data_IF_484782519584
#
_entry.id   IF_484782519584
#
_cell.length_a   1.000
_cell.length_b   1.000
_cell.length_c   1.000
_cell.angle_alpha   90.00
_cell.angle_beta   90.00
_cell.angle_gamma   90.00
#
_symmetry.space_group_name_H-M   'P 1'
#
loop_
_entity.id
_entity.type
_entity.pdbx_description
1 polymer ?
#
# COMPACT_ATOMS: atom_id res chain seq x y z
N UNK A 1 -7.57 21.59 -15.08
CA UNK A 1 -8.80 21.23 -13.97
C UNK A 1 -10.07 22.39 -14.18
N UNK A 2 -11.09 21.78 -13.51
CA UNK A 2 -12.05 23.31 -12.94
C UNK A 2 -11.39 23.87 -12.04
N UNK A 3 -11.52 25.27 -11.40
CA UNK A 3 -10.75 25.71 -10.25
C UNK A 3 -11.45 24.85 -9.19
N UNK A 4 -13.02 24.84 -9.33
CA UNK A 4 -13.23 24.55 -8.12
C UNK A 4 -12.95 22.60 -7.71
N UNK A 5 -12.75 22.30 -8.90
CA UNK A 5 -11.86 20.91 -8.60
C UNK A 5 -10.99 20.64 -8.07
N UNK A 6 -10.08 21.62 -8.29
CA UNK A 6 -8.41 21.90 -7.80
C UNK A 6 -8.72 22.40 -6.49
N UNK A 7 -9.82 23.20 -6.05
CA UNK A 7 -10.01 23.55 -4.79
C UNK A 7 -10.37 22.54 -3.62
N UNK A 8 -10.89 21.47 -4.55
CA UNK A 8 -12.10 20.20 -3.45
C UNK A 8 -10.65 19.54 -3.64
N UNK A 9 -9.79 19.20 -4.35
CA UNK A 9 -8.78 18.47 -3.53
C UNK A 9 -7.79 19.28 -3.14
N UNK A 10 -7.32 20.29 -3.02
CA UNK A 10 -6.73 20.90 -1.98
C UNK A 10 -6.97 20.57 -0.78
N UNK A 11 -8.04 20.85 -0.74
CA UNK A 11 -8.84 20.54 1.25
C UNK A 11 -8.96 19.01 1.40
N UNK A 12 -8.80 18.21 0.44
CA UNK A 12 -8.66 16.49 0.86
C UNK A 12 -7.21 16.69 1.15
N UNK A 13 -6.45 16.89 0.45
CA UNK A 13 -4.71 16.81 1.05
C UNK A 13 -4.54 17.67 1.88
N UNK A 14 -5.02 18.74 2.39
CA UNK A 14 -5.09 19.78 3.40
C UNK A 14 -5.68 18.68 4.34
N UNK A 15 -6.71 18.59 4.78
CA UNK A 15 -7.55 17.71 5.88
C UNK A 15 -6.54 16.52 6.14
N UNK A 16 -5.97 15.99 4.78
CA UNK A 16 -5.33 14.25 4.92
C UNK A 16 -3.65 14.92 5.60
N UNK A 17 -3.39 15.58 5.74
CA UNK A 17 -2.37 16.39 6.25
C UNK A 17 -2.41 16.83 7.44
N UNK A 18 -3.57 17.07 8.09
CA UNK A 18 -3.57 17.81 9.53
C UNK A 18 -4.45 16.30 10.04
N UNK A 19 -5.54 14.79 9.39
CA UNK A 19 -5.43 14.05 10.22
C UNK A 19 -4.40 13.63 10.54
N UNK A 20 -3.12 13.18 10.01
CA UNK A 20 -2.24 12.28 9.67
C UNK A 20 -1.37 13.11 10.67
N UNK A 21 -1.00 14.34 11.01
CA UNK A 21 -0.30 15.03 11.96
C UNK A 21 -0.44 15.02 13.73
N UNK A 22 -1.90 15.04 13.48
CA UNK A 22 -2.77 14.94 14.94
C UNK A 22 -2.44 13.70 15.80
N UNK A 23 -3.29 12.32 14.47
CA UNK A 23 -3.09 10.88 15.41
C UNK A 23 -1.09 10.78 15.23
N UNK A 24 -0.33 10.84 14.54
CA UNK A 24 0.87 10.60 14.68
C UNK A 24 1.65 11.18 16.05
N UNK A 25 1.28 12.78 16.10
CA UNK A 25 1.22 13.65 17.45
C UNK A 25 0.71 13.06 18.82
N UNK A 26 -0.26 12.54 18.55
CA UNK A 26 -1.01 11.84 20.00
C UNK A 26 0.01 10.43 20.26
N UNK A 27 0.09 9.39 19.37
CA UNK A 27 0.84 8.70 19.61
C UNK A 27 2.20 9.19 19.95
N UNK A 28 2.87 10.33 19.35
CA UNK A 28 4.05 11.01 19.90
C UNK A 28 3.84 10.76 21.37
N UNK A 29 2.89 11.71 22.19
CA UNK A 29 2.54 11.68 23.59
C UNK A 29 2.22 10.71 24.25
N UNK A 30 1.55 9.67 23.93
CA UNK A 30 1.47 8.47 23.76
C UNK A 30 2.84 7.64 24.27
N UNK A 31 4.02 7.73 23.44
CA UNK A 31 5.17 7.30 23.63
C UNK A 31 4.76 6.05 22.61
N UNK A 32 4.29 5.75 21.55
CA UNK A 32 3.74 4.38 20.93
C UNK A 32 4.23 4.60 19.67
N UNK A 33 4.58 5.82 18.76
CA UNK A 33 5.71 6.52 17.66
C UNK A 33 6.85 5.87 17.57
N UNK A 34 6.59 4.78 16.55
CA UNK A 34 8.06 3.79 16.24
C UNK A 34 7.84 3.34 14.89
N UNK A 35 8.71 3.45 13.83
CA UNK A 35 8.69 2.56 12.60
C UNK A 35 8.40 3.64 11.67
N UNK A 36 7.90 3.25 10.49
CA UNK A 36 7.43 4.02 9.42
C UNK A 36 6.65 5.81 10.56
N UNK A 37 5.87 5.27 10.94
CA UNK A 37 5.19 6.54 11.61
C UNK A 37 6.12 7.76 12.21
N UNK A 38 7.45 7.15 12.90
CA UNK A 38 8.60 7.91 13.51
C UNK A 38 8.95 8.85 12.29
N UNK A 39 9.20 8.08 10.95
CA UNK A 39 9.50 8.56 9.97
C UNK A 39 9.29 10.27 9.12
N UNK A 40 7.45 9.71 9.18
CA UNK A 40 6.56 11.11 8.57
C UNK A 40 6.52 12.59 9.38
N UNK A 41 6.39 12.67 10.43
CA UNK A 41 6.43 13.86 11.52
C UNK A 41 7.38 14.65 11.35
N UNK A 42 8.66 14.48 10.97
CA UNK A 42 9.72 15.51 10.22
C UNK A 42 9.56 15.77 8.82
N UNK A 43 8.89 14.82 8.43
CA UNK A 43 8.56 15.29 6.61
C UNK A 43 7.64 16.36 6.62
N UNK A 44 6.27 16.10 7.86
CA UNK A 44 5.29 16.66 7.85
C UNK A 44 5.46 17.87 8.47
N UNK A 45 6.36 18.31 9.35
CA UNK A 45 7.11 19.28 9.69
C UNK A 45 7.61 20.18 9.17
N UNK A 46 8.68 20.00 8.35
CA UNK A 46 9.99 20.29 7.44
C UNK A 46 9.06 20.88 6.25
N UNK A 47 7.80 20.13 5.50
CA UNK A 47 8.02 21.01 4.21
C UNK A 47 6.46 21.02 3.99
N UNK A 48 6.32 22.01 3.17
CA UNK A 48 4.91 22.20 3.37
C UNK A 48 4.32 21.76 1.83
N UNK A 49 2.83 21.33 2.02
CA UNK A 49 2.14 20.13 1.39
C UNK A 49 1.35 21.23 0.69
N UNK A 50 1.57 21.22 -0.64
CA UNK A 50 0.79 21.70 -1.63
C UNK A 50 0.20 21.14 -2.80
N UNK A 51 -1.06 21.19 -3.70
CA UNK A 51 -1.65 20.76 -4.33
C UNK A 51 -1.76 21.14 -5.75
N UNK A 52 -1.07 21.00 -7.33
CA UNK A 52 -0.90 21.65 -8.02
C UNK A 52 -1.49 20.45 -9.04
N UNK A 53 -1.70 21.06 -10.38
CA UNK A 53 -1.69 20.36 -11.94
C UNK A 53 -0.29 20.55 -12.26
N UNK A 54 -0.22 18.83 -12.59
CA UNK A 54 1.29 18.70 -12.52
C UNK A 54 1.13 18.25 -14.37
N UNK A 55 2.27 18.81 -14.93
CA UNK A 55 2.22 18.43 -16.44
C UNK A 55 3.25 17.19 -16.79
N UNK A 56 3.70 16.18 -16.01
CA UNK A 56 4.13 14.97 -16.09
C UNK A 56 3.11 14.35 -15.38
N UNK A 57 3.76 12.60 -15.53
CA UNK A 57 3.16 11.25 -15.11
C UNK A 57 3.42 11.63 -13.54
N UNK A 58 4.32 12.35 -13.05
CA UNK A 58 4.31 12.13 -11.43
C UNK A 58 3.10 11.98 -10.88
N UNK A 59 3.18 11.69 -9.66
CA UNK A 59 2.57 11.54 -8.28
C UNK A 59 2.16 13.06 -7.11
N UNK A 60 3.35 13.20 -7.56
CA UNK A 60 4.32 14.36 -6.80
C UNK A 60 5.63 14.81 -6.97
N UNK A 61 6.10 16.12 -6.32
CA UNK A 61 7.29 16.67 -6.40
C UNK A 61 7.36 17.26 -5.54
N UNK A 62 9.09 16.83 -4.88
CA UNK A 62 9.78 17.84 -4.11
C UNK A 62 10.23 19.07 -4.51
N UNK A 63 10.42 20.52 -3.94
CA UNK A 63 11.56 21.27 -3.92
C UNK A 63 11.60 21.39 -2.75
N UNK A 64 12.92 20.97 -2.58
CA UNK A 64 14.27 21.42 -1.16
C UNK A 64 14.24 22.57 -1.46
N UNK A 65 14.24 23.33 -1.92
CA UNK A 65 15.23 25.33 -1.57
C UNK A 65 13.58 25.86 -1.29
N UNK A 66 12.83 25.78 -2.01
CA UNK A 66 10.92 26.22 -1.48
C UNK A 66 10.62 25.10 -0.19
N UNK A 67 11.29 24.25 0.10
CA UNK A 67 10.84 23.14 1.27
C UNK A 67 9.26 23.03 1.06
N UNK A 68 9.04 22.36 -0.59
CA UNK A 68 7.66 22.09 -1.02
C UNK A 68 7.27 20.67 -1.29
N UNK A 69 6.26 20.14 -0.95
CA UNK A 69 6.17 18.80 -1.86
C UNK A 69 4.59 19.22 -2.48
N UNK A 70 4.50 19.02 -3.96
CA UNK A 70 3.70 19.51 -4.64
C UNK A 70 3.14 17.72 -4.91
N UNK A 71 1.49 17.58 -4.79
CA UNK A 71 0.82 16.61 -5.04
C UNK A 71 -0.17 17.12 -6.01
N UNK A 72 -0.13 15.92 -7.39
CA UNK A 72 -1.04 15.97 -7.91
C UNK A 72 -2.36 16.22 -7.97
N UNK A 73 -2.72 16.86 -8.56
CA UNK A 73 -4.18 17.09 -8.33
C UNK A 73 -4.97 16.26 -9.03
N UNK A 74 -4.63 15.42 -10.07
CA UNK A 74 -5.26 14.92 -11.22
C UNK A 74 -4.80 13.37 -10.58
N UNK A 75 -3.76 13.10 -10.20
CA UNK A 75 -3.60 11.70 -9.12
C UNK A 75 -4.59 11.49 -7.98
N UNK A 76 -4.58 12.57 -7.10
CA UNK A 76 -5.42 12.69 -6.12
C UNK A 76 -7.10 12.85 -6.44
N UNK A 77 -7.55 13.25 -7.36
CA UNK A 77 -8.82 13.34 -8.02
C UNK A 77 -8.86 11.48 -8.84
N UNK A 78 -8.26 10.94 -9.03
CA UNK A 78 -8.20 9.91 -9.91
C UNK A 78 -8.80 8.97 -8.84
N UNK A 79 -7.84 8.57 -7.54
CA UNK A 79 -7.84 8.13 -6.25
C UNK A 79 -8.82 8.02 -5.50
N UNK A 80 -10.03 9.37 -5.41
CA UNK A 80 -10.91 9.67 -5.11
C UNK A 80 -12.34 9.84 -5.95
N UNK A 81 -11.88 9.62 -7.04
CA UNK A 81 -13.04 9.02 -7.68
C UNK A 81 -13.32 7.16 -7.89
N UNK A 82 -12.15 6.28 -8.18
CA UNK A 82 -12.02 5.27 -8.10
C UNK A 82 -12.45 3.92 -6.63
N UNK A 83 -11.99 5.09 -5.38
CA UNK A 83 -12.61 4.61 -4.72
C UNK A 83 -13.89 5.01 -4.29
N UNK A 84 -14.89 6.01 -4.96
CA UNK A 84 -16.12 6.29 -5.18
C UNK A 84 -16.86 4.69 -5.46
N UNK A 85 -16.17 4.71 -6.65
CA UNK A 85 -16.76 3.55 -7.76
C UNK A 85 -16.77 1.98 -6.95
N UNK A 86 -15.56 2.23 -6.36
CA UNK A 86 -15.45 0.61 -5.82
C UNK A 86 -15.51 0.28 -4.16
N UNK A 87 -15.87 1.83 -3.57
CA UNK A 87 -16.46 1.00 -2.14
C UNK A 87 -17.90 0.68 -2.02
N UNK A 88 -18.99 0.38 -2.96
CA UNK A 88 -20.10 -0.06 -3.23
C UNK A 88 -19.90 -1.74 -3.59
N UNK A 89 -19.05 -2.12 -4.42
CA UNK A 89 -18.28 -3.67 -4.81
C UNK A 89 -18.04 -3.98 -3.17
N UNK A 90 -17.05 -3.39 -1.99
CA UNK A 90 -16.63 -3.89 -1.49
C UNK A 90 -17.40 -3.42 0.17
N UNK A 91 -18.82 -3.41 -0.37
CA UNK A 91 -20.08 -2.96 0.68
C UNK A 91 -19.91 -1.43 1.56
N UNK A 92 -19.14 -0.79 1.20
CA UNK A 92 -19.81 0.34 1.76
C UNK A 92 -20.33 1.48 1.50
N UNK A 93 -21.16 2.18 2.27
CA UNK A 93 -22.87 3.37 1.53
C UNK A 93 -22.67 4.69 2.26
N UNK A 94 -23.10 5.33 1.91
CA UNK A 94 -23.44 6.75 2.30
C UNK A 94 -22.11 7.41 3.20
N UNK A 95 -21.86 7.81 4.50
CA UNK A 95 -21.03 8.21 5.03
C UNK A 95 -19.67 7.47 4.94
N UNK A 96 -19.87 6.12 5.12
CA UNK A 96 -18.63 5.36 5.00
C UNK A 96 -17.91 4.57 3.46
N UNK A 97 -18.92 5.12 2.65
CA UNK A 97 -17.98 5.33 1.33
C UNK A 97 -17.03 6.89 1.31
N UNK A 98 -17.50 8.26 2.01
CA UNK A 98 -17.17 9.33 1.98
C UNK A 98 -15.79 8.74 2.88
N UNK A 99 -15.85 8.31 3.63
CA UNK A 99 -14.90 7.90 4.71
C UNK A 99 -13.73 7.26 3.66
N UNK A 100 -14.04 6.16 3.47
CA UNK A 100 -13.17 5.23 2.18
C UNK A 100 -12.58 6.19 1.32
N UNK A 101 -13.31 7.14 0.63
CA UNK A 101 -12.25 8.06 -0.36
C UNK A 101 -11.37 8.91 0.28
N UNK A 102 -11.79 9.97 1.61
CA UNK A 102 -10.96 10.29 2.46
C UNK A 102 -9.39 9.61 3.13
N UNK A 103 -9.90 8.60 3.04
CA UNK A 103 -8.33 7.48 3.93
C UNK A 103 -7.92 7.06 2.71
N UNK A 104 -8.43 7.08 1.50
CA UNK A 104 -7.67 6.95 0.51
C UNK A 104 -6.79 7.92 0.13
N UNK A 105 -6.97 9.23 0.11
CA UNK A 105 -6.22 10.12 -0.29
C UNK A 105 -5.22 10.52 1.11
N UNK A 106 -5.84 9.47 2.49
CA UNK A 106 -4.46 9.55 3.41
C UNK A 106 -3.43 8.52 2.94
N UNK A 107 -3.83 7.48 2.43
CA UNK A 107 -2.81 6.29 1.85
C UNK A 107 -1.75 6.73 0.90
N UNK A 108 -3.00 7.68 -0.19
CA UNK A 108 -1.55 7.83 -1.51
C UNK A 108 -0.69 8.71 -0.97
N UNK A 109 -1.08 9.86 -0.26
CA UNK A 109 -0.35 10.56 1.09
C UNK A 109 0.71 10.23 1.20
N UNK A 110 0.48 9.53 2.42
CA UNK A 110 1.31 8.83 3.15
C UNK A 110 2.37 7.82 2.43
N UNK A 111 2.35 7.27 1.36
CA UNK A 111 2.73 6.30 0.54
C UNK A 111 3.62 7.24 -0.53
N UNK A 112 3.44 8.71 -0.97
CA UNK A 112 4.48 9.66 -1.40
C UNK A 112 5.41 10.12 -0.28
N UNK A 113 5.12 10.35 0.30
CA UNK A 113 5.73 10.72 1.71
C UNK A 113 6.83 9.55 2.29
N UNK A 114 6.28 8.46 1.89
CA UNK A 114 7.94 7.72 1.75
C UNK A 114 8.15 7.48 0.61
N UNK A 115 7.63 7.90 -0.37
CA UNK A 115 9.20 8.00 -1.17
C UNK A 115 10.09 9.35 -1.14
N UNK A 116 9.16 10.53 -0.60
CA UNK A 116 9.99 11.47 -0.07
C UNK A 116 10.95 10.54 1.22
N UNK A 117 11.19 10.38 2.20
CA UNK A 117 11.46 9.55 2.87
C UNK A 117 12.53 8.84 2.57
N UNK A 118 12.56 7.37 1.66
CA UNK A 118 13.34 6.75 0.75
C UNK A 118 14.75 7.20 -0.44
N UNK A 119 14.46 8.85 0.08
CA UNK A 119 15.15 9.34 -1.24
C UNK A 119 15.12 8.74 -2.63
N UNK A 120 13.50 8.74 -2.81
CA UNK A 120 13.13 8.03 -4.42
C UNK A 120 12.20 9.55 -5.32
N UNK A 121 12.35 10.46 -4.55
CA UNK A 121 12.16 11.70 -5.20
C UNK A 121 12.71 12.57 -6.40
N UNK A 122 13.74 11.58 -6.86
CA UNK A 122 14.33 11.85 -7.91
C UNK A 122 14.90 10.97 -8.70
N UNK A 123 13.94 11.43 -10.23
CA UNK A 123 13.96 10.37 -11.06
C UNK A 123 15.27 9.84 -11.67
N UNK A 124 16.57 10.73 -10.77
CA UNK A 124 17.82 10.35 -11.39
C UNK A 124 18.09 8.77 -10.23
N UNK A 125 17.20 8.51 -9.30
CA UNK A 125 17.63 7.11 -8.96
C UNK A 125 17.37 6.13 -9.18
N UNK A 126 16.08 5.91 -9.82
CA UNK A 126 15.07 5.57 -10.94
C UNK A 126 16.09 4.39 -11.59
N UNK A 127 17.24 4.87 -12.31
CA UNK A 127 18.07 4.17 -13.19
C UNK A 127 18.81 3.23 -12.41
N UNK A 128 19.41 3.50 -11.36
CA UNK A 128 20.35 2.91 -10.26
C UNK A 128 19.13 1.56 -9.94
N UNK A 129 18.11 1.92 -9.24
CA UNK A 129 17.08 0.56 -8.79
C UNK A 129 16.93 -0.38 -9.91
N UNK A 130 16.31 0.34 -11.20
CA UNK A 130 16.45 -0.67 -12.12
C UNK A 130 17.54 -1.38 -12.71
N UNK A 131 18.29 -1.09 -12.44
CA UNK A 131 19.74 -2.09 -12.80
C UNK A 131 19.98 -2.72 -11.82
N UNK A 132 19.78 -2.30 -10.52
CA UNK A 132 19.81 -3.63 -9.13
C UNK A 132 19.45 -4.08 -9.32
N UNK A 133 18.40 -4.29 -9.61
CA UNK A 133 16.54 -4.94 -10.03
C UNK A 133 15.99 -5.32 -10.87
N UNK A 134 16.41 -5.56 -12.13
CA UNK A 134 15.53 -5.22 -13.77
C UNK A 134 14.28 -5.90 -13.21
N UNK A 135 13.69 -5.07 -14.14
CA UNK A 135 11.47 -5.15 -14.28
C UNK A 135 11.14 -5.39 -13.11
N UNK A 136 11.31 -5.75 -11.91
CA UNK A 136 10.96 -6.35 -10.42
C UNK A 136 11.14 -4.73 -9.41
N UNK A 137 12.51 -3.87 -9.38
CA UNK A 137 13.05 -3.13 -8.46
C UNK A 137 12.02 -2.09 -8.02
N UNK A 138 11.33 -1.42 -8.52
CA UNK A 138 10.31 -0.30 -8.77
C UNK A 138 9.48 -0.62 -7.99
N UNK A 139 8.36 -2.01 -8.81
CA UNK A 139 7.57 -2.56 -8.13
C UNK A 139 7.48 -3.12 -6.47
N UNK A 140 8.94 -3.26 -5.93
CA UNK A 140 9.25 -3.71 -4.86
C UNK A 140 8.92 -2.97 -3.52
N UNK A 141 9.86 -1.55 -4.42
CA UNK A 141 10.28 -0.47 -3.59
C UNK A 141 8.90 0.33 -3.39
N UNK A 142 7.67 0.56 -4.28
CA UNK A 142 6.17 0.87 -4.32
C UNK A 142 5.37 -0.54 -3.41
N UNK A 143 5.88 -1.49 -2.96
CA UNK A 143 4.86 -2.27 -2.33
C UNK A 143 5.41 -2.09 -0.82
N UNK A 144 6.76 -1.85 -0.74
CA UNK A 144 7.06 -1.90 0.73
C UNK A 144 6.62 -0.25 1.19
N UNK A 145 6.55 1.05 0.12
CA UNK A 145 5.92 2.36 0.80
C UNK A 145 4.44 1.99 1.01
N UNK A 146 3.77 1.43 0.17
CA UNK A 146 2.37 0.67 0.21
C UNK A 146 1.64 -0.10 1.65
N UNK A 147 2.73 -0.88 1.98
CA UNK A 147 2.79 -1.33 3.48
C UNK A 147 3.25 -0.44 4.02
N UNK A 148 3.77 -0.20 4.31
CA UNK A 148 4.21 1.05 5.14
C UNK A 148 3.27 2.37 5.23
N UNK A 149 2.78 2.50 4.69
CA UNK A 149 1.61 3.31 4.22
C UNK A 149 0.48 2.75 4.83
N UNK A 150 0.10 1.76 4.60
CA UNK A 150 -0.89 1.11 5.25
C UNK A 150 -0.61 0.80 6.75
N UNK A 151 -0.04 0.70 7.10
CA UNK A 151 0.36 0.81 8.85
C UNK A 151 0.21 2.09 9.45
N UNK A 152 1.04 2.86 9.00
CA UNK A 152 0.49 4.66 9.01
C UNK A 152 -1.30 4.97 9.52
N UNK A 153 -1.70 4.55 8.04
CA UNK A 153 -3.24 4.79 8.02
C UNK A 153 -4.09 4.19 8.86
N UNK A 154 -3.38 2.43 8.92
CA UNK A 154 -4.41 2.08 10.56
C UNK A 154 -4.18 2.81 11.74
N UNK A 155 -3.12 2.94 11.92
CA UNK A 155 -2.35 3.99 13.15
C UNK A 155 -3.38 5.04 13.28
N UNK A 156 -3.44 5.93 12.06
CA UNK A 156 -4.09 7.45 11.87
C UNK A 156 -5.84 6.80 12.09
N UNK A 157 -6.19 5.95 11.48
CA UNK A 157 -7.86 5.77 11.57
C UNK A 157 -7.91 4.66 12.97
N UNK A 158 -7.79 4.17 13.55
CA UNK A 158 -7.40 4.01 15.07
C UNK A 158 -7.18 4.87 15.87
N UNK A 159 -6.51 5.91 15.80
CA UNK A 159 -7.07 7.06 16.97
C UNK A 159 -7.98 7.76 16.82
N UNK A 160 -8.69 8.66 15.08
CA UNK A 160 -9.54 9.07 15.38
C UNK A 160 -10.70 8.37 15.41
N UNK A 161 -10.83 7.02 15.48
CA UNK A 161 -11.88 6.35 16.29
C UNK A 161 -11.80 6.04 17.28
N UNK A 162 -10.59 6.23 18.22
CA UNK A 162 -10.66 6.06 19.35
C UNK A 162 -10.53 4.75 20.03
N UNK A 163 -9.77 3.70 19.43
CA UNK A 163 -9.85 2.40 18.96
C UNK A 163 -8.35 1.86 18.32
N UNK A 164 -7.96 2.35 18.99
CA UNK A 164 -5.88 2.08 18.86
C UNK A 164 -5.56 0.44 19.14
N UNK A 165 -6.96 -0.44 19.87
CA UNK A 165 -6.61 -2.09 20.08
C UNK A 165 -6.73 -2.45 18.65
N UNK A 166 -7.89 -1.72 17.89
CA UNK A 166 -7.98 -2.87 16.69
C UNK A 166 -6.98 -2.17 15.61
N UNK A 167 -5.86 -1.98 15.68
CA UNK A 167 -4.59 -1.53 14.90
C UNK A 167 -4.52 -2.52 13.67
N UNK A 168 -4.39 -3.91 14.08
CA UNK A 168 -4.69 -5.11 12.90
C UNK A 168 -5.31 -5.10 11.89
N UNK A 169 -7.01 -5.30 12.51
CA UNK A 169 -8.20 -4.76 11.70
C UNK A 169 -8.02 -3.39 11.07
N UNK A 170 -7.94 -2.46 11.43
CA UNK A 170 -7.44 -1.08 10.96
C UNK A 170 -6.08 -1.50 9.50
N UNK A 171 -5.12 -1.99 9.62
CA UNK A 171 -4.90 -2.61 8.81
C UNK A 171 -5.15 -3.62 7.34
N UNK A 172 -5.48 -4.80 7.73
CA UNK A 172 -6.26 -5.40 6.64
C UNK A 172 -7.12 -4.42 5.70
N UNK A 173 -7.86 -3.62 6.50
CA UNK A 173 -8.59 -2.81 5.79
C UNK A 173 -7.81 -1.63 5.04
N UNK A 174 -6.58 -1.28 5.29
CA UNK A 174 -5.47 -0.34 4.98
C UNK A 174 -5.14 -0.64 3.77
N UNK A 175 -4.58 -2.01 3.70
CA UNK A 175 -3.93 -3.39 2.66
C UNK A 175 -4.91 -3.21 1.95
N UNK A 176 -6.19 -3.82 2.43
CA UNK A 176 -6.88 -3.55 0.61
C UNK A 176 -7.26 -2.20 0.17
N UNK A 177 -7.27 -1.10 0.51
CA UNK A 177 -7.09 -0.05 0.17
C UNK A 177 -6.15 -0.02 -0.77
N UNK A 178 -4.97 0.07 -0.48
CA UNK A 178 -3.70 -0.58 -0.67
C UNK A 178 -3.65 -0.90 -2.30
N UNK A 179 -4.28 -2.11 -2.07
CA UNK A 179 -4.43 -2.88 -3.64
C UNK A 179 -5.11 -2.33 -4.34
N UNK A 180 -6.41 -1.63 -4.01
CA UNK A 180 -7.26 -1.05 -5.15
C UNK A 180 -6.67 0.13 -5.61
N UNK A 181 -5.90 1.38 -4.52
CA UNK A 181 -4.89 2.15 -5.17
C UNK A 181 -4.44 1.92 -5.98
N UNK A 182 -3.41 0.77 -5.80
CA UNK A 182 -2.28 0.12 -6.80
C UNK A 182 -2.69 -0.52 -7.91
N UNK A 183 -3.80 -1.48 -7.82
CA UNK A 183 -4.33 -2.29 -8.71
C UNK A 183 -5.27 -1.27 -10.05
N UNK A 184 -6.22 -0.44 -9.62
CA UNK A 184 -6.95 0.04 -10.15
C UNK A 184 -6.74 1.87 -10.45
N UNK A 185 -5.83 2.53 -9.89
CA UNK A 185 -5.44 4.11 -9.89
C UNK A 185 -4.36 3.84 -11.15
N UNK A 186 -3.26 3.51 -10.75
CA UNK A 186 -2.16 3.44 -11.33
C UNK A 186 -1.53 2.18 -12.76
N UNK A 187 -2.71 1.61 -13.23
CA UNK A 187 -2.82 0.40 -14.17
C UNK A 187 -1.87 -0.81 -14.04
N UNK A 188 -2.75 -1.78 -13.32
CA UNK A 188 -2.12 -2.86 -12.56
C UNK A 188 -1.22 -3.71 -13.96
N UNK A 189 -1.61 -3.77 -15.04
CA UNK A 189 -1.75 -4.90 -16.20
C UNK A 189 -0.19 -5.28 -16.53
N UNK A 190 0.87 -4.35 -16.06
CA UNK A 190 2.08 -5.09 -16.34
C UNK A 190 2.72 -5.93 -15.58
N UNK A 191 3.70 -6.72 -15.51
CA UNK A 191 4.54 -7.71 -14.82
C UNK A 191 4.89 -6.98 -13.30
N UNK A 192 5.07 -6.04 -13.42
CA UNK A 192 5.60 -5.61 -11.91
C UNK A 192 4.92 -5.22 -11.23
N UNK A 193 3.63 -4.41 -11.61
CA UNK A 193 2.43 -3.59 -11.06
C UNK A 193 1.57 -5.16 -10.54
N UNK A 194 1.42 -6.26 -11.33
CA UNK A 194 0.89 -7.40 -11.11
C UNK A 194 1.55 -7.88 -9.41
N UNK A 195 3.01 -7.98 -9.47
CA UNK A 195 3.80 -8.33 -7.99
C UNK A 195 3.11 -7.39 -7.11
N UNK A 196 3.41 -6.09 -7.13
CA UNK A 196 2.47 -4.85 -6.04
C UNK A 196 1.54 -5.38 -5.56
N UNK A 197 0.53 -5.61 -6.64
CA UNK A 197 -0.92 -5.57 -6.32
C UNK A 197 -0.81 -7.13 -5.05
N UNK A 198 -0.21 -8.48 -6.27
CA UNK A 198 -0.80 -9.26 -5.41
C UNK A 198 0.06 -9.55 -4.08
N UNK A 199 0.98 -8.69 -3.86
CA UNK A 199 2.04 -8.51 -2.52
C UNK A 199 1.14 -8.30 -1.65
N UNK A 200 0.38 -7.11 -1.76
CA UNK A 200 -0.68 -6.55 -0.95
C UNK A 200 -1.86 -6.99 -0.22
N UNK A 201 -2.62 -8.23 -1.23
CA UNK A 201 -3.66 -9.32 -0.89
C UNK A 201 -2.60 -9.89 -0.53
N UNK A 202 -1.71 -10.61 -0.67
CA UNK A 202 -1.52 -11.81 0.25
C UNK A 202 -1.10 -11.41 1.56
N UNK A 203 -0.17 -10.10 2.14
CA UNK A 203 0.18 -8.97 2.91
C UNK A 203 -1.53 -9.13 3.85
N UNK A 204 -2.23 -9.08 3.25
CA UNK A 204 -3.72 -8.62 4.10
C UNK A 204 -4.26 -9.88 4.34
N UNK A 205 -4.43 -10.88 3.66
CA UNK A 205 -4.95 -12.91 4.25
C UNK A 205 -4.33 -13.11 5.22
N UNK A 206 -2.66 -12.91 5.32
CA UNK A 206 -1.82 -13.33 6.26
C UNK A 206 -2.16 -12.84 7.51
N UNK A 207 -2.25 -11.02 7.78
CA UNK A 207 -2.54 -10.55 8.74
C UNK A 207 -4.35 -11.05 9.24
N UNK A 208 -5.14 -11.10 8.14
CA UNK A 208 -6.39 -11.65 8.93
C UNK A 208 -6.24 -12.87 9.52
N UNK A 209 -5.51 -13.67 8.60
CA UNK A 209 -5.47 -15.08 9.41
C UNK A 209 -4.77 -15.34 10.70
N UNK A 210 -3.46 -13.89 10.92
CA UNK A 210 -3.15 -14.42 11.97
C UNK A 210 -4.41 -13.73 13.13
N UNK A 211 -5.13 -12.43 12.59
CA UNK A 211 -6.38 -12.04 13.57
C UNK A 211 -7.17 -13.32 14.21
N UNK A 212 -7.68 -14.38 13.16
CA UNK A 212 -8.35 -15.36 13.10
C UNK A 212 -7.51 -17.10 13.67
N UNK A 213 -6.50 -16.73 14.17
CA UNK A 213 -5.25 -17.94 14.97
C UNK A 213 -5.41 -19.03 13.64
N UNK A 214 -5.86 -18.83 12.37
CA UNK A 214 -5.83 -19.64 11.28
C UNK A 214 -3.96 -19.95 10.69
N UNK A 215 -3.38 -18.48 11.14
CA UNK A 215 -1.94 -18.43 10.45
C UNK A 215 -0.82 -19.55 10.71
N UNK A 216 -0.38 -20.84 9.96
CA UNK A 216 0.53 -21.70 10.03
C UNK A 216 2.04 -20.76 9.72
N UNK A 217 2.22 -20.59 11.67
CA UNK A 217 3.76 -20.07 11.64
C UNK A 217 5.18 -20.50 11.22
N UNK A 218 4.91 -21.97 11.11
CA UNK A 218 5.73 -23.20 10.87
C UNK A 218 5.84 -22.84 9.00
N UNK A 219 5.36 -22.44 8.22
CA UNK A 219 5.16 -22.46 6.88
C UNK A 219 5.24 -20.73 6.40
N UNK A 220 5.11 -19.91 7.63
CA UNK A 220 5.89 -18.50 7.10
C UNK A 220 7.27 -18.38 7.49
N UNK A 221 8.10 -17.34 6.89
CA UNK A 221 9.21 -17.14 7.33
C UNK A 221 9.34 -16.46 9.29
N UNK A 222 9.88 -17.50 9.97
CA UNK A 222 10.29 -17.26 11.60
C UNK A 222 10.12 -16.23 11.62
N UNK A 223 10.61 -14.96 10.85
CA UNK A 223 10.77 -13.26 11.49
C UNK A 223 10.25 -12.31 10.62
N UNK A 224 8.78 -12.91 9.85
CA UNK A 224 7.45 -12.11 9.55
C UNK A 224 6.92 -11.51 10.28
N UNK A 225 6.54 -10.02 9.81
CA UNK A 225 6.12 -9.73 10.96
C UNK A 225 4.70 -8.79 9.81
N UNK A 226 3.78 -7.97 10.39
CA UNK A 226 2.50 -7.92 10.08
C UNK A 226 2.90 -6.38 8.67
N UNK A 227 3.89 -5.90 9.27
CA UNK A 227 4.57 -4.72 8.33
C UNK A 227 5.82 -4.94 7.37
N UNK A 228 6.40 -6.36 7.55
CA UNK A 228 6.76 -6.40 6.19
C UNK A 228 6.33 -6.94 4.66
N UNK A 229 7.26 -6.49 3.91
CA UNK A 229 6.93 -6.31 2.52
C UNK A 229 7.04 -7.76 1.90
N UNK A 230 6.02 -8.38 1.78
CA UNK A 230 5.40 -9.84 1.14
C UNK A 230 5.46 -9.78 -0.53
N UNK A 231 6.61 -10.57 -0.35
CA UNK A 231 6.51 -10.99 -1.87
C UNK A 231 6.83 -10.66 -3.13
N UNK A 232 8.17 -11.28 -4.03
CA UNK A 232 8.50 -11.16 -5.21
C UNK A 232 7.92 -12.24 -6.32
N UNK A 233 7.16 -12.28 -7.34
CA UNK A 233 6.58 -13.62 -8.25
C UNK A 233 6.98 -12.59 -9.69
N UNK A 234 8.22 -13.52 -10.77
CA UNK A 234 8.50 -13.22 -11.63
C UNK A 234 7.84 -14.36 -12.38
N UNK A 235 6.71 -14.44 -13.03
CA UNK A 235 6.15 -15.47 -13.83
C UNK A 235 5.89 -15.16 -15.31
N UNK A 236 6.80 -14.23 -16.04
CA UNK A 236 7.29 -14.23 -17.09
C UNK A 236 8.73 -14.45 -17.65
N UNK A 237 9.56 -14.16 -16.29
CA UNK A 237 10.93 -14.57 -16.40
C UNK A 237 11.68 -15.65 -15.44
N UNK A 238 10.76 -16.04 -14.40
CA UNK A 238 11.59 -16.83 -13.69
C UNK A 238 11.49 -17.88 -13.82
N UNK A 239 12.55 -19.13 -13.55
CA UNK A 239 13.18 -20.20 -13.48
C UNK A 239 13.17 -21.08 -11.79
N UNK A 240 12.95 -19.68 -11.02
CA UNK A 240 13.33 -20.09 -9.53
C UNK A 240 12.61 -18.94 -8.74
N UNK A 241 12.01 -19.04 -7.87
CA UNK A 241 11.70 -18.04 -6.82
C UNK A 241 12.78 -17.91 -6.09
N UNK A 242 12.73 -16.24 -5.59
CA UNK A 242 13.51 -15.67 -5.04
C UNK A 242 12.72 -14.29 -4.10
N UNK A 243 12.24 -14.47 -2.95
CA UNK A 243 12.04 -12.64 -2.45
C UNK A 243 13.01 -12.11 -2.22
N UNK A 244 12.71 -10.83 -2.37
CA UNK A 244 13.55 -9.37 -2.42
C UNK A 244 13.68 -9.31 -0.32
N UNK A 245 14.56 -9.26 -0.11
CA UNK A 245 15.25 -9.08 1.63
C UNK A 245 15.35 -7.43 1.56
N UNK A 246 14.36 -6.47 2.13
CA UNK A 246 14.62 -5.29 1.85
C UNK A 246 15.32 -5.40 3.82
N UNK A 247 16.42 -4.42 3.81
CA UNK A 247 17.49 -5.16 5.13
C UNK A 247 16.91 -4.90 6.15
N UNK A 248 16.50 -5.95 6.68
CA UNK A 248 15.74 -6.14 8.26
C UNK A 248 14.25 -6.73 8.07
N UNK A 249 13.27 -6.89 7.10
CA UNK A 249 12.09 -7.07 7.31
C UNK A 249 12.01 -8.34 6.13
N UNK A 250 11.18 -9.45 6.55
CA UNK A 250 11.03 -10.84 5.89
C UNK A 250 10.06 -10.87 5.68
N UNK A 251 10.25 -11.50 4.42
CA UNK A 251 9.21 -12.13 3.47
C UNK A 251 8.60 -13.42 3.21
N UNK A 252 7.21 -13.88 2.93
CA UNK A 252 6.53 -15.40 2.80
C UNK A 252 8.12 -16.34 1.96
N UNK A 253 8.63 -17.38 2.09
CA UNK A 253 9.00 -18.14 1.39
C UNK A 253 8.65 -19.37 1.09
N UNK A 254 8.11 -19.93 0.19
CA UNK A 254 7.37 -20.45 -0.45
C UNK A 254 8.30 -21.51 -1.46
N UNK A 255 8.73 -22.60 -0.80
CA UNK A 255 9.86 -23.68 -1.70
C UNK A 255 9.21 -23.96 -2.90
N UNK A 256 9.96 -23.82 -4.28
CA UNK A 256 9.27 -24.02 -5.60
C UNK A 256 8.35 -25.76 -5.37
N UNK A 257 8.79 -26.50 -4.50
CA UNK A 257 8.14 -28.02 -4.60
C UNK A 257 6.93 -27.56 -3.87
N UNK A 258 6.48 -26.36 -3.11
CA UNK A 258 5.26 -26.75 -2.08
C UNK A 258 4.21 -25.69 -3.06
N UNK A 259 4.95 -25.09 -4.17
CA UNK A 259 3.87 -24.90 -5.09
C UNK A 259 2.93 -25.55 -5.64
N UNK A 260 1.80 -26.21 -5.43
CA UNK A 260 0.97 -27.45 -5.94
C UNK A 260 -0.05 -27.40 -6.74
N UNK A 261 -0.13 -26.17 -7.25
CA UNK A 261 -1.20 -25.09 -7.88
C UNK A 261 -0.62 -23.92 -8.59
N UNK A 262 0.36 -24.62 -9.96
CA UNK A 262 0.44 -23.51 -11.17
C UNK A 262 -0.77 -23.06 -11.67
N UNK A 263 -1.84 -23.96 -11.72
CA UNK A 263 -2.87 -23.26 -12.25
C UNK A 263 -3.29 -22.18 -11.78
N UNK A 264 -3.97 -22.94 -10.43
CA UNK A 264 -4.70 -21.47 -9.50
C UNK A 264 -3.95 -20.02 -9.48
N UNK A 265 -2.59 -20.39 -9.32
CA UNK A 265 -1.37 -19.15 -9.21
C UNK A 265 -1.40 -18.33 -10.74
N UNK A 266 -1.48 -18.99 -11.69
CA UNK A 266 -1.78 -18.42 -13.29
C UNK A 266 -3.55 -17.48 -13.43
N UNK A 267 -4.19 -18.29 -12.57
CA UNK A 267 -5.78 -18.49 -12.59
C UNK A 267 -5.48 -16.20 -11.74
N UNK A 268 -4.90 -16.58 -10.83
CA UNK A 268 -4.70 -15.32 -9.86
C UNK A 268 -3.52 -14.50 -10.82
N UNK A 269 -2.41 -14.77 -10.98
CA UNK A 269 -1.98 -13.51 -12.11
C UNK A 269 -2.47 -12.93 -13.00
N UNK A 270 -3.48 -13.62 -13.96
CA UNK A 270 -4.17 -13.17 -14.82
C UNK A 270 -5.50 -12.31 -14.48
N UNK A 271 -5.99 -12.67 -13.30
CA UNK A 271 -6.66 -12.10 -13.00
C UNK A 271 -6.85 -10.47 -11.94
N UNK A 272 -5.45 -10.36 -11.81
CA UNK A 272 -5.15 -9.47 -11.30
C UNK A 272 -5.21 -8.04 -11.89
N UNK A 273 -5.75 -6.96 -10.63
CA UNK A 273 -6.56 -5.37 -11.75
C UNK A 273 -7.45 -5.71 -12.55
N UNK A 274 -8.40 -7.08 -12.47
CA UNK A 274 -9.93 -7.07 -13.28
C UNK A 274 -10.48 -6.78 -11.87
N UNK A 275 -12.02 -6.72 -12.29
CA UNK A 275 -12.88 -6.98 -11.46
C UNK A 275 -13.60 -8.21 -12.05
N UNK A 276 -14.28 -9.08 -10.30
CA UNK A 276 -14.52 -8.50 -9.15
C UNK A 276 -13.27 -8.43 -8.15
N UNK A 277 -12.96 -7.93 -7.46
CA UNK A 277 -11.76 -7.99 -6.27
C UNK A 277 -12.34 -9.22 -5.54
N UNK A 278 -13.66 -9.22 -4.82
CA UNK A 278 -13.63 -10.87 -4.37
C UNK A 278 -13.27 -12.01 -4.62
N UNK A 279 -13.28 -11.71 -6.00
CA UNK A 279 -12.54 -13.08 -6.66
C UNK A 279 -11.38 -12.99 -6.27
N UNK A 280 -10.46 -12.13 -6.49
CA UNK A 280 -9.00 -12.02 -6.18
C UNK A 280 -8.82 -12.18 -4.99
N UNK A 281 -9.71 -12.16 -4.17
CA UNK A 281 -9.10 -12.27 -2.72
C UNK A 281 -9.87 -13.64 -2.45
N UNK A 282 -10.71 -14.32 -3.03
CA UNK A 282 -10.79 -15.85 -2.90
C UNK A 282 -9.81 -16.54 -3.34
N UNK A 283 -9.14 -16.37 -4.55
CA UNK A 283 -8.17 -17.40 -5.45
C UNK A 283 -6.92 -16.98 -4.38
N UNK A 284 -6.37 -15.91 -3.52
CA UNK A 284 -5.36 -15.72 -2.62
C UNK A 284 -5.68 -16.58 -1.78
N UNK A 285 -6.61 -16.50 -1.21
CA UNK A 285 -6.83 -17.19 0.09
C UNK A 285 -6.72 -18.88 -0.32
N UNK A 286 -7.51 -19.26 -1.68
CA UNK A 286 -7.31 -20.64 -2.38
C UNK A 286 -5.59 -20.78 -2.17
N UNK A 287 -5.33 -20.04 -2.49
CA UNK A 287 -3.81 -20.16 -2.93
C UNK A 287 -2.59 -20.46 -1.89
N UNK A 288 -2.77 -19.47 -0.72
CA UNK A 288 -2.23 -19.70 0.37
C UNK A 288 -2.91 -20.49 1.44
N UNK A 289 -4.15 -21.44 1.18
CA UNK A 289 -4.12 -22.61 2.13
C UNK A 289 -3.65 -24.19 1.43
N UNK A 290 -3.74 -24.05 -0.45
CA UNK A 290 -2.82 -24.98 -1.26
C UNK A 290 -1.16 -25.07 -0.34
N UNK A 291 -0.91 -23.96 -0.21
CA UNK A 291 0.72 -23.69 0.05
C UNK A 291 0.54 -23.77 1.92
N UNK A 292 -0.28 -24.46 2.70
CA UNK A 292 -0.37 -24.50 4.12
C UNK A 292 0.48 -23.36 4.77
N UNK A 293 0.17 -21.75 4.46
CA UNK A 293 0.39 -20.90 4.78
C UNK A 293 -0.86 -20.45 5.84
N UNK A 294 -2.15 -21.01 5.77
CA UNK A 294 -3.48 -20.52 6.27
C UNK A 294 -4.45 -22.20 6.63
N UNK A 295 -4.79 -22.30 8.03
CA UNK A 295 -5.61 -22.92 7.48
C UNK A 295 -7.17 -22.78 7.55
N UNK A 296 -8.29 -23.87 7.25
CA UNK A 296 -9.79 -23.81 7.11
C UNK A 296 -10.39 -22.96 7.73
#
# INVERSE_FOLDING_TARGET
MKAEALQFVASQVERAVIETRQALGELAVERKLAGGCSCLIPILDQYRVEVAELDDESAFRLDKVGMTITVSANATLFVWNAMYDLAEEIGFEGTDRTRAQETAVNQFLIHELFHVNQKLWDYSAVPAVKAGLPNIGLAILDLAADVEAAWVCAQVEGQIAGDGESALLHFVNALLRAYVIGAFVFDSRSSAKRQRAIGLVISMILVQAQIKGTLNLSQVNQKWTPISPVLAFDLEGAQRFNGIILSDHIGLLIPDHDVFDGDLLKELWDMVGNRPIKRIVELTAMFLRAAGAITE
#
